data_IF_301662432126
#
_entry.id   IF_301662432126
#
_cell.length_a   1.000
_cell.length_b   1.000
_cell.length_c   1.000
_cell.angle_alpha   90.00
_cell.angle_beta   90.00
_cell.angle_gamma   90.00
#
_symmetry.space_group_name_H-M   'P 1'
#
loop_
_entity.id
_entity.type
_entity.pdbx_description
1 polymer ?
#
# COMPACT_ATOMS: atom_id res chain seq x y z
N UNK A 1 -15.70 -21.28 -64.03
CA UNK A 1 -15.48 -22.66 -64.56
C UNK A 1 -14.03 -23.14 -64.02
N UNK A 2 -14.19 -24.10 -63.21
CA UNK A 2 -12.91 -25.37 -63.05
C UNK A 2 -12.19 -24.94 -61.43
N UNK A 3 -12.96 -25.09 -60.30
CA UNK A 3 -12.81 -26.23 -59.92
C UNK A 3 -11.10 -26.97 -59.57
N UNK A 4 -10.62 -27.84 -58.54
CA UNK A 4 -11.09 -28.10 -57.15
C UNK A 4 -9.52 -28.68 -56.95
N UNK A 5 -9.47 -29.09 -54.92
CA UNK A 5 -8.73 -29.82 -54.84
C UNK A 5 -7.18 -29.05 -54.05
N UNK A 6 -7.37 -29.00 -52.94
CA UNK A 6 -7.48 -30.24 -51.98
C UNK A 6 -7.97 -30.31 -50.31
N UNK A 7 -8.68 -31.01 -50.07
CA UNK A 7 -9.25 -30.94 -49.15
C UNK A 7 -8.00 -32.27 -48.14
N UNK A 8 -7.69 -32.31 -47.12
CA UNK A 8 -6.85 -32.85 -46.10
C UNK A 8 -6.98 -33.04 -44.73
N UNK A 9 -8.24 -33.16 -43.98
CA UNK A 9 -8.10 -34.17 -43.08
C UNK A 9 -8.76 -35.31 -43.40
N UNK A 10 -8.69 -36.44 -43.02
CA UNK A 10 -8.37 -36.18 -41.32
C UNK A 10 -7.66 -37.91 -40.72
N UNK A 11 -6.36 -37.47 -39.76
CA UNK A 11 -5.50 -38.06 -39.33
C UNK A 11 -6.02 -38.49 -37.66
N UNK A 12 -7.10 -38.55 -37.44
CA UNK A 12 -7.72 -39.47 -35.91
C UNK A 12 -6.36 -40.61 -35.58
N UNK A 13 -5.54 -40.38 -35.23
CA UNK A 13 -4.89 -41.73 -34.46
C UNK A 13 -3.69 -41.60 -33.92
N UNK A 14 -3.40 -40.01 -33.74
CA UNK A 14 -1.81 -40.00 -33.21
C UNK A 14 -1.57 -38.96 -31.86
N UNK A 15 -3.24 -38.56 -31.09
CA UNK A 15 -3.43 -37.79 -29.78
C UNK A 15 -3.74 -38.63 -28.64
N UNK A 16 -4.30 -40.59 -29.03
CA UNK A 16 -4.30 -41.21 -27.90
C UNK A 16 -3.17 -42.33 -27.06
N UNK A 17 -2.21 -41.80 -27.82
CA UNK A 17 -1.29 -42.61 -26.98
C UNK A 17 -0.58 -42.07 -25.90
N UNK A 18 -0.42 -40.71 -25.43
CA UNK A 18 0.01 -40.38 -24.12
C UNK A 18 -1.39 -40.55 -23.18
N UNK A 19 -2.52 -40.25 -23.56
CA UNK A 19 -3.70 -40.62 -22.65
C UNK A 19 -3.59 -41.83 -21.75
N UNK A 20 -3.33 -42.59 -22.50
CA UNK A 20 -3.34 -44.44 -22.31
C UNK A 20 -2.09 -44.25 -21.07
N UNK A 21 -0.70 -43.84 -21.35
CA UNK A 21 0.18 -43.97 -20.23
C UNK A 21 -0.34 -43.48 -19.28
N UNK A 22 -0.57 -42.59 -19.31
CA UNK A 22 -0.99 -41.34 -17.66
C UNK A 22 -2.04 -42.04 -17.09
N UNK A 23 -3.04 -42.85 -17.92
CA UNK A 23 -4.32 -43.47 -17.23
C UNK A 23 -3.64 -45.22 -16.55
N UNK A 24 -2.42 -45.73 -16.70
CA UNK A 24 -2.15 -46.80 -16.38
C UNK A 24 -1.29 -46.85 -15.10
N UNK A 25 -0.37 -45.48 -15.29
CA UNK A 25 0.42 -44.92 -14.26
C UNK A 25 -0.44 -44.24 -13.30
N UNK A 26 -1.86 -43.67 -13.14
CA UNK A 26 -2.17 -43.71 -12.31
C UNK A 26 -3.30 -44.44 -11.48
N UNK A 27 -3.52 -45.55 -12.45
CA UNK A 27 -4.27 -46.70 -11.90
C UNK A 27 -3.72 -47.88 -11.07
N UNK A 28 -1.99 -48.26 -11.67
CA UNK A 28 -1.31 -48.40 -10.72
C UNK A 28 -0.94 -47.83 -9.49
N UNK A 29 -0.70 -46.76 -8.97
CA UNK A 29 -0.63 -45.75 -7.85
C UNK A 29 -2.39 -46.07 -7.04
N UNK A 30 -3.08 -46.34 -7.97
CA UNK A 30 -4.33 -46.67 -6.39
C UNK A 30 -4.76 -48.16 -6.44
N UNK A 31 -4.07 -49.20 -7.39
CA UNK A 31 -4.17 -49.79 -7.09
C UNK A 31 -2.79 -50.94 -6.18
N UNK A 32 -1.89 -49.96 -5.40
CA UNK A 32 -1.01 -50.44 -4.81
C UNK A 32 -1.28 -49.90 -3.27
N UNK A 33 -1.96 -49.20 -3.04
CA UNK A 33 -2.79 -48.27 -1.90
C UNK A 33 -3.87 -49.35 -1.26
N UNK A 34 -4.52 -50.46 -1.91
CA UNK A 34 -5.53 -51.21 -1.23
C UNK A 34 -5.34 -52.56 -1.13
N UNK A 35 -3.73 -53.08 -0.76
CA UNK A 35 -2.89 -54.32 -0.72
C UNK A 35 -2.54 -53.99 0.34
N UNK A 36 -2.75 -53.71 1.74
CA UNK A 36 -2.02 -53.90 2.95
C UNK A 36 -3.14 -53.55 3.68
N UNK A 37 -3.01 -55.04 4.74
CA UNK A 37 -4.42 -55.40 6.30
C UNK A 37 -4.29 -54.63 6.71
N UNK A 38 -5.02 -54.40 7.79
CA UNK A 38 -5.47 -53.72 9.26
C UNK A 38 -4.83 -54.75 10.46
N UNK A 39 -3.40 -54.31 10.87
CA UNK A 39 -3.31 -55.21 12.30
C UNK A 39 -3.20 -54.43 13.01
N UNK A 40 -4.62 -54.42 13.95
CA UNK A 40 -5.06 -53.93 15.41
C UNK A 40 -4.00 -54.61 16.25
N UNK A 41 -3.04 -53.36 16.93
CA UNK A 41 -2.83 -53.52 18.16
C UNK A 41 -3.19 -52.26 19.06
N UNK A 42 -3.98 -52.44 20.01
CA UNK A 42 -4.07 -51.18 20.80
C UNK A 42 -2.77 -51.38 21.68
N UNK A 43 -2.07 -50.18 20.80
CA UNK A 43 -1.05 -49.34 21.47
C UNK A 43 -1.90 -48.20 22.67
N UNK A 44 -1.06 -48.27 23.62
CA UNK A 44 -1.88 -47.62 24.96
C UNK A 44 -2.17 -46.04 24.44
N UNK A 45 -3.67 -45.53 24.48
CA UNK A 45 -3.60 -43.83 23.97
C UNK A 45 -3.03 -43.36 25.64
N UNK A 46 -2.13 -42.25 24.96
CA UNK A 46 -1.53 -41.76 25.45
C UNK A 46 -2.65 -40.42 25.93
N UNK A 47 -2.87 -40.93 27.38
CA UNK A 47 -4.34 -39.53 27.73
C UNK A 47 -3.53 -38.06 27.40
N UNK A 48 -4.36 -37.48 26.76
CA UNK A 48 -4.04 -35.47 26.86
C UNK A 48 -3.49 -35.28 28.38
N UNK A 49 -2.49 -35.43 28.62
CA UNK A 49 -1.59 -34.78 29.61
C UNK A 49 -1.23 -33.05 29.34
N UNK A 50 -2.72 -32.73 29.44
CA UNK A 50 -2.67 -31.20 29.28
C UNK A 50 -1.99 -30.63 31.06
N UNK A 51 -0.47 -30.62 31.03
CA UNK A 51 0.46 -30.34 31.58
C UNK A 51 0.08 -28.48 30.91
N UNK A 52 -0.48 -27.65 32.32
CA UNK A 52 -0.56 -26.46 32.18
C UNK A 52 1.15 -26.00 32.03
N UNK A 53 1.98 -25.64 30.51
CA UNK A 53 3.05 -24.56 30.80
C UNK A 53 2.60 -23.52 31.38
N UNK A 54 3.12 -23.59 32.64
CA UNK A 54 2.93 -22.58 33.50
C UNK A 54 4.45 -21.31 32.64
N UNK A 55 3.63 -20.32 32.30
CA UNK A 55 4.78 -19.46 32.11
C UNK A 55 5.92 -19.09 32.87
N UNK A 56 7.03 -19.14 32.41
CA UNK A 56 8.22 -19.03 34.08
C UNK A 56 7.57 -17.86 34.65
N UNK A 57 7.90 -18.36 35.50
CA UNK A 57 7.17 -16.84 36.59
C UNK A 57 8.28 -16.91 37.56
N UNK A 58 9.71 -16.22 37.01
CA UNK A 58 11.27 -15.51 37.37
C UNK A 58 11.07 -14.36 36.68
N UNK A 59 10.31 -13.44 36.92
CA UNK A 59 10.80 -11.76 36.69
C UNK A 59 9.90 -10.84 36.83
N UNK A 60 9.37 -10.96 38.36
CA UNK A 60 9.05 -9.89 39.02
C UNK A 60 8.85 -10.33 40.85
N UNK A 61 10.05 -9.78 41.22
CA UNK A 61 9.98 -9.72 42.94
C UNK A 61 9.02 -8.75 43.39
N UNK A 62 8.08 -8.94 43.59
CA UNK A 62 6.55 -7.92 44.10
C UNK A 62 7.42 -7.03 45.27
N UNK A 63 8.11 -7.50 45.72
CA UNK A 63 8.72 -6.12 47.26
C UNK A 63 10.00 -5.71 46.43
N UNK A 64 10.62 -5.78 45.74
CA UNK A 64 11.79 -4.41 44.51
C UNK A 64 11.02 -3.43 44.88
N UNK A 65 12.29 -2.39 45.65
CA UNK A 65 11.30 -0.70 45.07
C UNK A 65 11.51 -0.47 43.62
N UNK A 66 10.55 -0.49 43.19
CA UNK A 66 10.93 0.27 41.73
C UNK A 66 11.62 1.85 41.97
N UNK A 67 12.79 1.25 40.64
CA UNK A 67 13.55 2.73 40.51
C UNK A 67 12.76 3.50 40.50
N UNK A 68 12.63 4.75 41.03
CA UNK A 68 12.17 6.01 40.72
C UNK A 68 13.00 6.76 39.69
N UNK A 69 11.80 6.55 38.54
CA UNK A 69 12.36 7.45 37.02
C UNK A 69 12.29 8.59 37.51
N UNK A 70 13.44 9.90 36.96
CA UNK A 70 13.25 10.87 37.22
C UNK A 70 12.34 11.36 35.78
N UNK A 71 11.55 12.22 35.97
CA UNK A 71 10.71 12.63 35.15
C UNK A 71 11.74 13.03 33.78
N UNK A 72 11.75 12.35 32.86
CA UNK A 72 12.13 13.63 31.02
C UNK A 72 11.75 14.63 30.95
N UNK A 73 12.58 15.49 31.29
CA UNK A 73 11.81 16.53 30.75
C UNK A 73 11.14 16.55 28.93
N UNK A 74 9.51 16.64 29.13
CA UNK A 74 8.91 16.63 28.02
C UNK A 74 9.69 17.25 26.61
N UNK A 75 9.86 16.39 25.26
CA UNK A 75 10.29 17.17 24.37
C UNK A 75 9.57 18.19 24.06
N UNK A 76 10.60 19.72 24.02
CA UNK A 76 9.86 20.82 23.85
C UNK A 76 9.31 20.88 22.64
N UNK A 77 7.91 21.03 22.43
CA UNK A 77 6.90 21.17 21.13
C UNK A 77 7.74 22.12 20.55
N UNK A 78 8.47 21.92 19.40
CA UNK A 78 8.66 22.83 18.13
C UNK A 78 7.87 23.17 17.90
N UNK A 79 7.42 24.87 18.57
CA UNK A 79 6.27 25.32 18.62
C UNK A 79 6.45 26.61 17.31
N UNK A 80 6.39 26.11 16.35
CA UNK A 80 5.89 26.79 15.38
C UNK A 80 5.33 25.49 13.71
N UNK A 81 4.02 25.96 13.53
CA UNK A 81 3.64 25.11 12.49
C UNK A 81 4.36 25.40 11.59
N UNK A 82 4.82 23.99 10.17
CA UNK A 82 5.67 24.91 9.43
C UNK A 82 4.73 25.89 8.88
N UNK A 83 5.16 26.97 8.27
CA UNK A 83 4.37 27.98 7.45
C UNK A 83 3.72 27.46 6.67
N UNK A 84 2.64 27.57 6.10
CA UNK A 84 1.74 27.32 5.30
C UNK A 84 1.23 28.59 4.12
N UNK A 85 1.74 28.96 2.98
CA UNK A 85 1.80 29.26 1.91
C UNK A 85 -0.11 29.56 1.63
N UNK A 86 -0.86 30.52 1.08
CA UNK A 86 -2.39 30.71 0.88
C UNK A 86 -2.44 29.95 0.24
N UNK A 87 -3.64 29.16 0.24
CA UNK A 87 -4.23 28.19 -0.10
C UNK A 87 -4.70 28.60 -1.86
N UNK A 88 -4.81 28.15 -2.68
CA UNK A 88 -4.66 27.74 -4.16
C UNK A 88 -5.70 26.95 -4.44
N UNK A 89 -6.25 27.43 -5.75
CA UNK A 89 -7.05 25.98 -5.99
C UNK A 89 -6.72 24.94 -7.20
N UNK A 90 -7.20 23.77 -7.17
CA UNK A 90 -6.44 22.53 -7.62
C UNK A 90 -6.05 22.45 -8.67
N UNK A 91 -6.22 23.13 -9.99
CA UNK A 91 -6.12 23.36 -10.95
C UNK A 91 -5.01 24.77 -11.06
N UNK A 92 -4.25 25.50 -9.90
CA UNK A 92 -3.59 26.19 -9.56
C UNK A 92 -2.35 25.48 -9.98
N UNK A 93 -0.82 26.18 -9.92
CA UNK A 93 -0.04 26.30 -9.80
C UNK A 93 0.89 27.05 -8.94
N UNK A 94 1.38 26.20 -7.34
CA UNK A 94 1.78 26.86 -6.52
C UNK A 94 3.61 27.41 -7.14
N UNK A 95 3.64 28.66 -7.05
CA UNK A 95 5.25 29.15 -7.45
C UNK A 95 6.10 29.42 -5.66
N UNK A 96 6.98 28.32 -5.57
CA UNK A 96 7.59 28.24 -3.90
C UNK A 96 8.96 28.39 -4.03
N UNK A 97 9.74 28.66 -3.05
CA UNK A 97 10.79 29.20 -3.03
C UNK A 97 11.54 27.51 -3.87
N UNK A 98 12.76 27.57 -5.07
CA UNK A 98 12.90 26.94 -6.06
C UNK A 98 12.12 25.39 -6.49
N UNK A 99 10.83 25.84 -6.16
CA UNK A 99 9.87 24.49 -6.76
C UNK A 99 8.64 25.48 -7.52
N UNK A 100 8.31 24.53 -8.22
CA UNK A 100 6.52 24.78 -8.97
C UNK A 100 6.13 23.83 -8.67
N UNK A 101 4.97 23.16 -7.58
CA UNK A 101 4.22 22.35 -7.74
C UNK A 101 2.74 22.49 -8.30
N UNK A 102 1.98 21.70 -8.94
CA UNK A 102 0.99 21.29 -9.22
C UNK A 102 0.31 19.86 -9.05
N UNK A 103 -0.77 20.04 -9.42
CA UNK A 103 -1.57 18.65 -9.10
C UNK A 103 -2.02 18.38 -10.58
N UNK A 104 -1.62 17.46 -11.47
CA UNK A 104 -1.17 17.42 -13.03
C UNK A 104 -2.19 16.39 -13.30
N UNK A 105 -3.36 15.54 -12.04
CA UNK A 105 -4.30 14.92 -12.34
C UNK A 105 -4.98 14.69 -10.69
N UNK A 106 -6.48 14.63 -10.58
CA UNK A 106 -7.11 14.50 -9.94
C UNK A 106 -8.40 13.38 -10.15
N UNK A 107 -8.47 12.26 -9.46
CA UNK A 107 -9.48 11.13 -9.70
C UNK A 107 -10.36 10.82 -8.72
N UNK A 108 -11.41 10.28 -8.71
CA UNK A 108 -12.03 9.54 -7.76
C UNK A 108 -12.13 8.00 -8.27
N UNK A 109 -11.47 7.45 -7.38
CA UNK A 109 -11.41 6.00 -6.91
C UNK A 109 -11.86 5.26 -6.00
N UNK A 110 -12.40 3.86 -6.04
CA UNK A 110 -12.13 3.00 -5.17
C UNK A 110 -10.94 2.47 -4.80
N UNK A 111 -10.52 2.95 -3.34
CA UNK A 111 -9.43 2.82 -2.40
C UNK A 111 -9.16 1.02 -2.18
N UNK A 112 -8.44 -0.02 -2.00
CA UNK A 112 -8.12 -1.00 -1.81
C UNK A 112 -6.91 -0.72 -0.23
N UNK A 113 -7.28 -1.27 0.63
CA UNK A 113 -6.67 -1.71 1.72
C UNK A 113 -5.57 -2.66 1.59
N UNK A 114 -3.85 -2.51 1.41
CA UNK A 114 -3.32 -2.84 1.30
C UNK A 114 -2.46 -2.99 2.20
N UNK A 115 -1.85 -2.09 3.22
CA UNK A 115 -1.26 -2.12 4.45
C UNK A 115 -1.75 -2.18 5.67
N UNK A 116 -1.26 -2.43 7.10
CA UNK A 116 -1.84 -1.95 8.00
C UNK A 116 -1.79 -0.54 8.46
N UNK A 117 -3.35 -0.16 8.92
CA UNK A 117 -3.59 0.79 9.25
C UNK A 117 -4.44 1.85 7.68
N UNK A 118 -4.64 1.32 6.79
CA UNK A 118 -5.45 1.41 5.80
C UNK A 118 -6.54 0.62 5.98
N UNK A 119 -7.80 1.60 5.26
CA UNK A 119 -9.03 1.18 5.52
C UNK A 119 -9.12 1.55 3.93
N UNK A 120 -9.85 0.11 3.13
CA UNK A 120 -10.20 0.25 1.96
C UNK A 120 -11.99 1.33 2.25
N UNK A 121 -12.31 1.83 0.70
CA UNK A 121 -13.62 2.90 0.21
C UNK A 121 -13.27 4.14 -0.74
N UNK A 122 -14.01 4.61 -0.76
CA UNK A 122 -13.97 5.44 -1.66
C UNK A 122 -12.82 6.97 -1.59
N UNK A 123 -11.70 6.85 -2.76
CA UNK A 123 -10.88 8.04 -2.69
C UNK A 123 -10.34 8.85 -3.65
N UNK A 124 -9.60 9.56 -3.46
CA UNK A 124 -9.12 10.55 -4.39
C UNK A 124 -7.87 10.01 -4.67
N UNK A 125 -7.52 9.98 -5.94
CA UNK A 125 -6.11 9.49 -6.10
C UNK A 125 -5.43 11.05 -6.86
N UNK A 126 -4.74 11.25 -6.50
CA UNK A 126 -3.62 12.88 -6.81
C UNK A 126 -2.47 12.49 -7.19
N UNK A 127 -2.21 13.17 -8.31
CA UNK A 127 -0.86 13.09 -9.26
C UNK A 127 -0.71 14.55 -8.88
N UNK A 128 0.82 14.61 -7.91
CA UNK A 128 1.35 15.37 -7.99
C UNK A 128 2.16 15.95 -8.90
N UNK A 129 2.89 17.11 -8.89
CA UNK A 129 3.80 17.13 -9.98
C UNK A 129 4.74 18.33 -9.39
N UNK A 130 6.00 18.07 -9.39
CA UNK A 130 7.05 19.24 -9.04
C UNK A 130 8.41 19.37 -9.98
N UNK A 131 8.38 20.72 -10.29
CA UNK A 131 9.54 21.65 -10.95
C UNK A 131 10.37 21.64 -9.97
N UNK A 132 11.68 21.03 -10.41
CA UNK A 132 12.67 21.74 -9.57
C UNK A 132 13.46 23.49 -10.04
N UNK A 133 12.74 24.57 -9.84
CA UNK A 133 13.26 25.70 -10.52
C UNK A 133 14.41 26.43 -9.77
N UNK A 134 14.78 25.54 -8.76
CA UNK A 134 16.11 26.11 -7.70
C UNK A 134 17.64 25.70 -8.92
N UNK A 135 18.62 26.01 -8.41
CA UNK A 135 19.84 25.86 -8.64
C UNK A 135 20.69 24.46 -7.90
N UNK A 136 20.32 23.67 -6.58
CA UNK A 136 20.46 22.57 -6.36
C UNK A 136 19.13 21.53 -6.58
N UNK A 137 20.00 20.09 -6.45
CA UNK A 137 18.98 18.98 -6.38
C UNK A 137 18.06 19.28 -5.41
N UNK A 138 17.12 18.76 -5.42
CA UNK A 138 15.81 18.25 -4.61
C UNK A 138 15.56 16.98 -4.31
N UNK A 139 15.66 16.28 -3.00
CA UNK A 139 15.62 15.36 -2.31
C UNK A 139 13.90 15.38 -1.95
N UNK A 140 13.67 14.21 -3.32
CA UNK A 140 12.35 13.83 -3.11
C UNK A 140 12.36 12.61 -2.06
N UNK A 141 12.86 11.97 -1.23
CA UNK A 141 12.42 11.43 -0.65
C UNK A 141 11.87 12.09 0.50
N UNK A 142 12.22 13.23 0.91
CA UNK A 142 11.41 14.01 2.89
C UNK A 142 10.04 14.64 1.64
N UNK A 143 9.74 14.59 0.66
CA UNK A 143 8.22 14.88 -0.02
C UNK A 143 7.21 14.32 1.14
N UNK A 144 6.52 15.14 1.49
CA UNK A 144 5.35 14.83 2.13
C UNK A 144 4.09 15.20 2.10
N UNK A 145 2.77 13.96 1.31
CA UNK A 145 1.89 15.00 0.72
C UNK A 145 0.48 14.53 1.88
N UNK A 146 -0.12 15.52 2.24
CA UNK A 146 -0.99 15.02 3.09
C UNK A 146 -2.52 15.54 2.58
N UNK A 147 -3.86 15.16 3.21
CA UNK A 147 -4.98 15.63 2.46
C UNK A 147 -6.38 15.81 4.13
N UNK A 148 -6.81 16.73 3.66
CA UNK A 148 -7.89 17.23 4.85
C UNK A 148 -8.91 17.39 4.29
N UNK A 149 -10.33 16.58 4.86
CA UNK A 149 -11.40 17.36 4.40
C UNK A 149 -12.40 18.21 5.29
N UNK A 150 -13.56 18.94 5.04
CA UNK A 150 -13.81 20.31 5.18
C UNK A 150 -13.28 21.71 6.36
N UNK A 151 -14.15 22.21 6.61
CA UNK A 151 -13.79 23.54 7.42
C UNK A 151 -12.78 23.16 8.36
N UNK A 152 -13.08 22.00 9.16
CA UNK A 152 -12.12 21.84 10.71
C UNK A 152 -10.83 20.38 10.42
N UNK A 153 -11.10 21.00 8.82
CA UNK A 153 -9.01 19.93 7.94
C UNK A 153 -9.37 18.29 8.66
N UNK A 154 -10.36 17.75 8.77
CA UNK A 154 -10.20 16.42 8.97
C UNK A 154 -9.34 15.57 8.65
N UNK A 155 -8.10 14.97 9.34
CA UNK A 155 -7.12 13.93 8.22
C UNK A 155 -7.64 13.14 7.63
N UNK A 156 -7.22 12.83 6.10
CA UNK A 156 -8.00 12.07 5.41
C UNK A 156 -6.83 10.30 5.43
N UNK A 157 -7.42 9.74 5.37
CA UNK A 157 -6.82 8.46 5.29
C UNK A 157 -5.77 8.25 4.22
N UNK A 158 -4.77 7.48 4.20
CA UNK A 158 -3.75 7.26 3.41
C UNK A 158 -3.72 5.78 2.78
N UNK A 159 -3.48 5.54 0.74
CA UNK A 159 -3.92 4.47 0.74
C UNK A 159 -2.52 3.65 -0.54
N UNK A 160 -1.96 2.72 -0.68
CA UNK A 160 -1.07 2.66 -1.46
C UNK A 160 -1.97 2.26 -2.58
N UNK A 161 -3.10 1.45 -2.60
CA UNK A 161 -3.82 1.20 -3.90
C UNK A 161 -5.03 1.29 -4.44
N UNK A 162 -5.61 1.67 -5.34
CA UNK A 162 -4.74 1.32 -7.09
C UNK A 162 -3.48 2.26 -7.08
N UNK A 163 -2.08 1.75 -7.15
CA UNK A 163 -1.40 2.64 -7.99
C UNK A 163 -0.55 3.93 -7.43
N UNK A 164 -0.51 3.93 -6.36
CA UNK A 164 0.32 4.92 -5.45
C UNK A 164 1.28 4.35 -5.74
N UNK A 165 2.54 5.39 -5.68
CA UNK A 165 3.26 5.41 -6.52
C UNK A 165 4.42 7.39 -5.36
N UNK A 166 4.66 6.90 -4.53
CA UNK A 166 4.70 8.37 -3.73
C UNK A 166 5.98 8.74 -4.90
N UNK A 167 6.61 9.87 -4.40
CA UNK A 167 7.78 10.79 -4.77
C UNK A 167 9.40 9.17 -3.75
N UNK A 168 10.10 9.48 -4.84
CA UNK A 168 11.42 8.99 -4.56
C UNK A 168 12.80 9.37 -5.18
N UNK A 169 13.77 9.56 -4.38
CA UNK A 169 15.23 9.92 -5.03
C UNK A 169 15.23 11.56 -5.14
N UNK A 170 16.21 11.78 -6.21
CA UNK A 170 16.82 13.62 -6.49
C UNK A 170 16.06 13.73 -7.43
N UNK A 171 15.63 14.86 -7.35
CA UNK A 171 15.56 16.01 -8.47
C UNK A 171 16.01 16.98 -8.81
N UNK A 172 17.02 16.87 -10.40
CA UNK A 172 17.98 17.66 -10.64
C UNK A 172 16.78 19.43 -11.01
N UNK A 173 17.95 20.35 -11.07
CA UNK A 173 17.56 21.27 -11.59
C UNK A 173 17.27 21.44 -12.68
N UNK A 174 15.81 21.54 -13.26
CA UNK A 174 15.18 22.22 -13.82
C UNK A 174 14.11 21.06 -14.62
N UNK A 175 14.29 19.83 -13.70
CA UNK A 175 13.65 18.51 -14.06
C UNK A 175 12.41 18.61 -13.30
N UNK A 176 11.83 17.74 -13.80
CA UNK A 176 10.40 16.92 -13.19
C UNK A 176 10.18 15.94 -13.25
N UNK A 177 9.25 15.68 -11.80
CA UNK A 177 9.20 14.62 -11.19
C UNK A 177 7.46 14.05 -10.54
N UNK A 178 7.17 13.25 -10.82
CA UNK A 178 5.60 12.87 -10.36
C UNK A 178 5.17 11.87 -9.49
N UNK A 179 4.65 12.42 -8.38
CA UNK A 179 4.32 11.16 -6.85
C UNK A 179 2.61 11.00 -6.99
N UNK A 180 2.25 9.76 -7.02
CA UNK A 180 0.62 9.30 -7.24
C UNK A 180 -0.03 9.49 -6.14
N UNK A 181 -0.35 9.65 -4.96
CA UNK A 181 -1.18 9.88 -3.58
C UNK A 181 -2.70 9.52 -3.42
N UNK A 182 -2.83 8.34 -2.76
CA UNK A 182 -4.29 7.86 -2.61
C UNK A 182 -5.16 8.59 -1.36
N UNK A 183 -5.92 9.10 -1.09
CA UNK A 183 -6.89 9.76 0.00
C UNK A 183 -8.01 9.09 0.38
N UNK A 184 -8.46 8.63 1.22
CA UNK A 184 -9.81 8.00 1.21
C UNK A 184 -10.60 9.00 1.82
N UNK A 185 -11.51 9.91 0.89
CA UNK A 185 -12.21 11.12 1.19
C UNK A 185 -13.27 10.03 0.68
N UNK A 186 -14.63 10.49 1.57
CA UNK A 186 -16.09 10.29 1.26
C UNK A 186 -16.34 11.40 -0.06
N UNK A 187 -17.36 10.36 -1.02
CA UNK A 187 -17.85 11.85 -2.23
C UNK A 187 -18.45 12.85 -1.31
N UNK A 188 -19.30 12.57 -0.44
CA UNK A 188 -19.92 13.91 0.05
C UNK A 188 -18.68 14.77 0.41
N UNK A 189 -17.64 15.22 0.59
CA UNK A 189 -16.38 15.63 1.69
C UNK A 189 -15.43 16.29 0.18
N UNK A 190 -16.10 15.57 -1.04
CA UNK A 190 -14.73 16.27 -1.92
C UNK A 190 -14.95 17.76 -2.52
N UNK A 191 -15.87 18.20 -2.09
CA UNK A 191 -16.07 19.53 -2.00
C UNK A 191 -15.47 20.53 -1.35
N UNK A 192 -14.51 20.20 -0.21
CA UNK A 192 -14.14 20.96 0.48
C UNK A 192 -12.58 20.26 1.15
N UNK A 193 -11.72 19.94 0.01
CA UNK A 193 -10.60 19.26 0.82
C UNK A 193 -8.84 20.40 0.34
N UNK A 194 -7.98 20.33 1.60
CA UNK A 194 -7.03 20.85 1.39
C UNK A 194 -6.34 19.94 1.07
N UNK A 195 -4.88 19.70 0.10
CA UNK A 195 -3.96 19.48 0.24
C UNK A 195 -2.88 19.85 0.66
N UNK A 196 -2.01 18.89 1.74
CA UNK A 196 -0.71 19.93 1.74
C UNK A 196 0.73 19.23 1.03
N UNK A 197 1.61 20.03 0.40
CA UNK A 197 2.63 19.58 0.30
C UNK A 197 3.72 19.76 1.03
N UNK A 198 4.64 19.24 1.61
CA UNK A 198 5.95 19.60 2.09
C UNK A 198 7.02 19.25 1.11
N UNK A 199 7.68 19.89 0.43
CA UNK A 199 8.65 19.04 -0.19
C UNK A 199 10.46 19.99 -0.14
N UNK A 200 10.37 20.60 1.05
CA UNK A 200 11.60 21.37 1.49
C UNK A 200 11.85 22.09 3.06
N UNK A 201 12.64 21.07 3.62
CA UNK A 201 12.81 21.30 4.90
C UNK A 201 12.93 23.22 4.90
N UNK A 202 11.84 23.62 5.76
CA UNK A 202 11.97 25.21 6.29
C UNK A 202 11.37 26.21 5.50
N UNK A 203 10.97 25.43 4.36
CA UNK A 203 9.77 26.21 3.26
C UNK A 203 8.71 26.49 3.91
N UNK A 204 7.93 27.09 3.15
CA UNK A 204 6.33 27.61 3.33
C UNK A 204 5.95 26.30 2.58
N UNK A 205 4.84 25.34 3.12
CA UNK A 205 4.18 24.51 2.83
C UNK A 205 3.14 24.81 1.95
N UNK A 206 2.97 23.95 0.52
CA UNK A 206 1.99 24.42 -0.59
C UNK A 206 0.87 23.93 -0.20
N UNK A 207 -0.53 24.66 -0.07
CA UNK A 207 -1.90 24.55 -0.11
C UNK A 207 -2.50 24.36 -1.33
N UNK A 208 -2.95 23.49 -2.08
CA UNK A 208 -3.89 22.93 -2.70
C UNK A 208 -5.33 23.10 -1.66
N UNK A 209 -6.80 23.90 -2.63
CA UNK A 209 -7.64 23.93 -1.41
C UNK A 209 -8.89 24.05 -2.46
N UNK A 210 -10.34 23.13 -2.47
CA UNK A 210 -10.92 22.88 -3.40
C UNK A 210 -11.64 21.71 -3.37
N UNK A 211 -12.87 21.84 -4.54
CA UNK A 211 -13.52 20.56 -5.19
C UNK A 211 -12.43 19.78 -5.88
N UNK A 212 -12.21 18.47 -5.10
CA UNK A 212 -11.81 17.55 -6.25
C UNK A 212 -12.72 15.98 -6.63
N UNK A 213 -14.04 16.28 -6.95
CA UNK A 213 -15.55 15.63 -7.66
C UNK A 213 -14.90 14.82 -8.91
#
# INVERSE_FOLDING_TARGET
>A
MKDVHEDNAPGRRRVWLPLTILVVVVGLAVAAAFLVPPMLTPAGQPEPTSTPTVPPRDIVSTDAPRPTETPRPAPSESGLPFAELTPVEPNATIVAEGADILLARVEAVQGEAALAGETSGPAVRATVRIVNTGSEPLDLDYVAVNAYSGADRAPAGTLTRPGGVPFEGMLSPGDAAEGVYLFTIPEEDREDVTLTVDYLFGAEVGVFRGDLR
#
